data_IF_917123893517
#
_entry.id   IF_917123893517
#
_cell.length_a   1.000
_cell.length_b   1.000
_cell.length_c   1.000
_cell.angle_alpha   90.00
_cell.angle_beta   90.00
_cell.angle_gamma   90.00
#
_symmetry.space_group_name_H-M   'P 1'
#
loop_
_entity.id
_entity.type
_entity.pdbx_description
1 polymer ?
#
# COMPACT_ATOMS: atom_id res chain seq x y z
N UNK A 1 -7.30 17.57 -19.28
CA UNK A 1 -7.51 16.90 -20.40
C UNK A 1 -8.51 15.39 -20.26
N UNK A 2 -7.95 14.58 -19.00
CA UNK A 2 -8.65 13.36 -18.39
C UNK A 2 -9.96 13.34 -18.66
N UNK A 3 -10.85 14.73 -18.00
CA UNK A 3 -12.06 14.58 -18.04
C UNK A 3 -13.02 14.60 -19.36
N UNK A 4 -11.99 15.24 -20.22
CA UNK A 4 -12.66 15.87 -21.44
C UNK A 4 -11.99 14.75 -22.44
N UNK A 5 -11.33 13.63 -22.37
CA UNK A 5 -11.40 12.34 -22.73
C UNK A 5 -12.24 11.77 -22.26
N UNK A 6 -12.40 10.90 -21.28
CA UNK A 6 -13.38 10.14 -20.36
C UNK A 6 -15.26 10.83 -20.84
N UNK A 7 -15.59 11.88 -21.29
CA UNK A 7 -16.53 12.67 -21.92
C UNK A 7 -16.31 12.29 -23.38
N UNK A 8 -15.08 12.25 -24.13
CA UNK A 8 -15.42 11.57 -24.92
C UNK A 8 -15.53 10.08 -25.45
N UNK A 9 -14.91 9.42 -24.92
CA UNK A 9 -14.90 7.73 -24.44
C UNK A 9 -16.73 7.47 -24.21
N UNK A 10 -17.27 8.37 -23.45
CA UNK A 10 -18.62 8.18 -23.23
C UNK A 10 -19.21 8.24 -24.58
N UNK A 11 -19.13 9.36 -25.04
CA UNK A 11 -19.84 9.45 -26.50
C UNK A 11 -19.56 8.95 -27.44
N UNK A 12 -18.63 8.57 -27.78
CA UNK A 12 -18.11 7.28 -28.86
C UNK A 12 -19.00 6.09 -28.83
N UNK A 13 -18.86 5.66 -27.11
CA UNK A 13 -19.99 4.67 -27.02
C UNK A 13 -20.77 4.76 -27.25
N UNK A 14 -21.61 5.78 -26.80
CA UNK A 14 -23.00 5.54 -27.01
C UNK A 14 -23.69 6.17 -28.12
N UNK A 15 -22.51 6.36 -29.49
CA UNK A 15 -23.03 6.44 -31.12
C UNK A 15 -22.74 4.70 -31.43
N UNK A 16 -21.53 3.95 -31.03
CA UNK A 16 -21.61 2.77 -31.51
C UNK A 16 -22.85 1.88 -31.04
N UNK A 17 -23.21 2.28 -29.53
CA UNK A 17 -24.15 0.95 -29.23
C UNK A 17 -25.32 2.39 -28.57
N UNK A 18 -26.46 2.69 -29.29
CA UNK A 18 -27.67 3.90 -28.66
C UNK A 18 -28.35 3.07 -28.04
N UNK A 19 -28.04 2.12 -27.58
CA UNK A 19 -29.08 1.43 -26.50
C UNK A 19 -28.31 1.32 -25.43
N UNK A 20 -27.18 1.16 -25.43
CA UNK A 20 -26.20 1.30 -24.25
C UNK A 20 -26.08 3.16 -23.86
N UNK A 21 -27.21 3.58 -23.45
CA UNK A 21 -27.35 5.23 -23.25
C UNK A 21 -26.75 4.56 -21.54
N UNK A 22 -25.16 5.24 -22.01
CA UNK A 22 -24.83 4.87 -20.20
C UNK A 22 -25.74 5.54 -19.05
N UNK A 23 -25.84 3.83 -18.83
CA UNK A 23 -27.16 3.72 -17.85
C UNK A 23 -26.17 5.10 -16.60
N UNK A 24 -26.98 5.67 -15.95
CA UNK A 24 -27.06 6.31 -14.52
C UNK A 24 -26.14 5.56 -13.66
N UNK A 25 -25.17 5.48 -13.31
CA UNK A 25 -24.59 4.23 -12.15
C UNK A 25 -25.82 4.74 -11.13
N UNK A 26 -26.22 3.45 -10.32
CA UNK A 26 -26.94 3.30 -9.28
C UNK A 26 -26.54 2.96 -8.17
N UNK A 27 -24.76 3.42 -8.07
CA UNK A 27 -23.54 3.02 -6.78
C UNK A 27 -22.88 4.77 -6.97
N UNK A 28 -23.22 4.69 -7.98
CA UNK A 28 -21.52 6.23 -8.36
C UNK A 28 -22.73 7.54 -8.48
N UNK A 29 -22.26 8.36 -7.48
CA UNK A 29 -22.83 9.67 -7.68
C UNK A 29 -22.17 10.81 -8.89
N UNK A 30 -20.66 11.09 -8.39
CA UNK A 30 -20.01 12.01 -8.97
C UNK A 30 -18.37 11.57 -8.93
N UNK A 31 -17.57 11.68 -10.05
CA UNK A 31 -16.31 11.84 -10.18
C UNK A 31 -15.26 13.08 -9.46
N UNK A 32 -14.81 13.07 -8.81
CA UNK A 32 -13.83 14.48 -8.62
C UNK A 32 -12.65 13.88 -8.76
N UNK A 33 -12.05 14.72 -9.69
CA UNK A 33 -10.54 14.71 -10.44
C UNK A 33 -9.69 15.52 -9.85
N UNK A 34 -8.65 15.36 -9.20
CA UNK A 34 -7.90 16.23 -8.31
C UNK A 34 -6.44 15.59 -8.95
N UNK A 35 -6.12 17.15 -9.43
CA UNK A 35 -4.49 17.13 -9.75
C UNK A 35 -3.70 17.30 -8.85
N UNK A 36 -2.53 16.99 -8.57
CA UNK A 36 -1.74 16.62 -7.51
C UNK A 36 -0.77 18.20 -7.98
N UNK A 37 -0.63 18.70 -9.03
CA UNK A 37 0.06 19.88 -8.80
C UNK A 37 -0.20 20.96 -8.25
N UNK A 38 -2.02 21.08 -7.85
CA UNK A 38 -2.72 21.80 -6.97
C UNK A 38 -2.26 21.96 -5.55
N UNK A 39 -1.26 21.02 -5.12
CA UNK A 39 -1.18 21.14 -3.61
C UNK A 39 -0.29 19.62 -3.84
N UNK A 40 1.20 20.72 -3.81
CA UNK A 40 2.89 20.02 -3.95
C UNK A 40 3.09 20.25 -1.89
N UNK A 41 2.68 20.93 -1.31
CA UNK A 41 2.92 20.99 0.33
C UNK A 41 2.32 19.77 1.02
N UNK A 42 0.85 19.48 1.13
CA UNK A 42 0.84 18.53 1.64
C UNK A 42 1.46 17.18 1.73
N UNK A 43 2.13 17.15 -0.03
CA UNK A 43 3.50 15.69 -0.24
C UNK A 43 4.69 16.14 0.07
N UNK A 44 4.76 17.22 0.44
CA UNK A 44 5.89 17.49 1.31
C UNK A 44 5.88 17.56 2.56
N UNK A 45 4.88 17.62 3.34
CA UNK A 45 4.63 17.14 4.66
C UNK A 45 4.94 16.25 5.14
N UNK A 46 5.82 15.67 6.24
CA UNK A 46 5.84 14.88 7.36
C UNK A 46 4.23 14.04 7.63
N UNK A 47 4.07 12.69 7.59
CA UNK A 47 3.10 11.98 7.16
C UNK A 47 2.85 11.50 9.04
N UNK A 48 1.69 12.12 9.79
CA UNK A 48 1.88 11.95 11.62
C UNK A 48 1.08 10.95 11.60
N UNK A 49 -0.09 9.97 10.62
CA UNK A 49 -0.30 9.29 11.21
C UNK A 49 0.27 7.11 11.24
N UNK A 50 -0.31 6.58 11.82
CA UNK A 50 0.08 5.29 11.14
C UNK A 50 0.87 4.82 10.60
N UNK A 51 -0.23 4.74 9.48
CA UNK A 51 0.36 4.35 8.11
C UNK A 51 1.47 5.06 7.25
N UNK A 52 1.13 6.24 7.43
CA UNK A 52 1.87 7.07 6.65
C UNK A 52 3.50 7.05 7.26
N UNK A 53 3.27 7.29 8.53
CA UNK A 53 4.97 7.41 9.57
C UNK A 53 5.52 6.16 9.16
N UNK A 54 5.13 5.05 8.91
CA UNK A 54 5.49 3.67 8.25
C UNK A 54 5.73 3.68 7.20
N UNK A 55 5.65 4.08 6.12
CA UNK A 55 5.60 4.91 4.91
C UNK A 55 6.60 5.37 4.98
N UNK A 56 6.97 6.47 5.46
CA UNK A 56 7.63 7.70 5.19
C UNK A 56 9.14 6.85 5.79
N UNK A 57 9.19 6.12 6.86
CA UNK A 57 10.44 5.60 7.83
C UNK A 57 11.10 4.12 6.96
N UNK A 58 9.74 3.37 6.39
CA UNK A 58 10.06 2.10 5.86
C UNK A 58 9.79 2.08 3.96
N UNK A 59 8.68 2.50 3.92
CA UNK A 59 8.37 2.33 2.60
C UNK A 59 7.05 0.98 2.22
N UNK A 60 6.14 1.85 1.69
CA UNK A 60 5.37 0.44 1.87
C UNK A 60 4.93 1.02 0.02
N UNK A 61 4.84 -0.75 -0.09
CA UNK A 61 5.34 -0.90 -1.74
C UNK A 61 4.26 -2.07 -2.10
N UNK A 62 3.11 -2.02 -2.69
CA UNK A 62 2.62 -2.98 -3.46
C UNK A 62 1.44 -3.46 -1.47
N UNK A 63 1.46 -2.49 -1.06
CA UNK A 63 0.72 -3.36 0.71
C UNK A 63 2.03 -3.77 1.24
N UNK A 64 2.85 -3.55 1.22
CA UNK A 64 4.00 -4.87 1.87
C UNK A 64 5.31 -3.88 2.30
N UNK A 65 5.58 -4.12 3.01
CA UNK A 65 6.72 -3.28 4.35
C UNK A 65 7.70 -4.13 4.44
N UNK A 66 9.10 -4.30 3.83
CA UNK A 66 10.46 -4.72 4.59
C UNK A 66 11.11 -4.17 5.60
N UNK A 67 11.08 -5.02 6.68
CA UNK A 67 11.42 -4.65 7.91
C UNK A 67 12.45 -5.60 8.52
N UNK A 68 13.38 -5.82 9.44
CA UNK A 68 14.05 -6.28 10.46
C UNK A 68 13.58 -7.47 10.72
N UNK A 69 14.14 -8.62 11.07
CA UNK A 69 13.57 -9.62 11.02
C UNK A 69 13.07 -9.37 13.01
N UNK A 70 14.18 -9.16 13.44
CA UNK A 70 14.22 -8.65 14.86
C UNK A 70 12.90 -7.92 15.45
N UNK A 71 12.20 -6.93 14.83
CA UNK A 71 11.57 -6.38 14.77
C UNK A 71 10.17 -7.41 14.90
N UNK A 72 9.77 -8.08 13.93
CA UNK A 72 8.77 -9.06 13.77
C UNK A 72 8.45 -10.36 14.50
N UNK A 73 9.62 -10.22 15.23
CA UNK A 73 9.96 -11.20 16.31
C UNK A 73 10.27 -12.83 15.58
N UNK A 74 10.74 -13.88 16.31
CA UNK A 74 10.80 -15.38 15.75
C UNK A 74 9.39 -15.62 15.41
N UNK A 75 9.57 -15.82 14.17
CA UNK A 75 8.09 -16.73 13.26
C UNK A 75 8.50 -17.90 13.30
N UNK A 76 7.85 -19.12 14.05
CA UNK A 76 7.51 -20.32 14.26
C UNK A 76 7.62 -20.63 12.44
N UNK A 77 9.07 -21.50 11.54
CA UNK A 77 8.88 -21.52 10.34
C UNK A 77 7.63 -22.63 9.90
N UNK A 78 6.90 -21.93 8.79
CA UNK A 78 6.41 -22.56 8.48
C UNK A 78 6.95 -23.12 7.46
N UNK A 79 7.79 -24.36 7.13
CA UNK A 79 8.37 -24.64 5.78
C UNK A 79 7.96 -25.10 4.58
N UNK A 80 8.39 -23.83 3.89
CA UNK A 80 8.00 -24.09 2.36
C UNK A 80 9.67 -24.18 2.05
N UNK A 81 9.62 -25.38 1.54
CA UNK A 81 11.09 -25.74 1.31
C UNK A 81 11.15 -25.34 -0.36
N UNK A 82 12.02 -24.33 -0.82
CA UNK A 82 12.12 -24.01 -2.11
C UNK A 82 14.16 -24.36 -2.10
N UNK A 83 13.79 -25.54 -2.72
CA UNK A 83 15.48 -26.65 -3.22
C UNK A 83 15.73 -25.39 -4.69
N UNK A 84 17.21 -25.13 -4.00
CA UNK A 84 18.01 -24.70 -5.60
C UNK A 84 19.21 -25.46 -4.57
N UNK A 85 20.17 -25.96 -5.63
CA UNK A 85 21.77 -26.56 -5.44
C UNK A 85 22.75 -25.89 -5.98
N UNK A 86 23.60 -26.22 -5.08
CA UNK A 86 25.04 -25.82 -5.98
C UNK A 86 25.90 -24.57 -6.05
N UNK A 87 27.52 -23.65 -5.12
CA UNK A 87 28.29 -24.80 -5.33
C UNK A 87 29.48 -24.27 -3.88
N UNK A 88 30.73 -24.30 -3.84
CA UNK A 88 31.32 -24.39 -2.66
C UNK A 88 32.62 -23.01 -2.79
N UNK A 89 32.82 -22.07 -1.81
CA UNK A 89 34.32 -21.94 -1.66
C UNK A 89 34.28 -20.26 -1.09
N UNK A 90 34.31 -20.25 -0.13
CA UNK A 90 35.13 -19.36 0.69
C UNK A 90 35.48 -17.87 0.72
N UNK A 91 35.47 -17.13 2.22
CA UNK A 91 36.65 -16.10 2.67
C UNK A 91 35.61 -14.72 2.79
N UNK A 92 34.78 -14.32 3.51
CA UNK A 92 34.90 -12.87 4.23
C UNK A 92 33.77 -13.37 5.67
N UNK A 93 33.70 -12.83 6.64
CA UNK A 93 32.61 -12.17 8.17
C UNK A 93 31.38 -12.03 6.87
N UNK A 94 30.44 -12.69 7.06
CA UNK A 94 29.38 -12.22 6.44
C UNK A 94 28.56 -11.58 7.02
N UNK A 95 28.45 -10.44 6.56
CA UNK A 95 27.00 -9.84 7.03
C UNK A 95 25.89 -10.38 6.73
N UNK A 96 25.93 -10.64 7.93
CA UNK A 96 23.77 -11.99 7.80
C UNK A 96 23.10 -11.07 6.68
N UNK A 97 22.86 -11.92 5.31
CA UNK A 97 21.36 -11.13 5.18
C UNK A 97 20.25 -11.66 6.03
N UNK A 98 19.79 -9.99 5.97
CA UNK A 98 19.21 -10.09 7.13
C UNK A 98 17.83 -10.64 6.43
N UNK A 99 17.13 -11.45 6.70
CA UNK A 99 15.98 -12.15 5.73
C UNK A 99 14.73 -10.69 6.28
N UNK A 100 14.46 -10.18 5.04
CA UNK A 100 13.81 -9.30 4.94
C UNK A 100 12.16 -10.16 4.86
N UNK A 101 11.60 -9.89 5.71
CA UNK A 101 9.78 -10.10 6.26
C UNK A 101 8.93 -9.67 5.36
N UNK A 102 7.97 -9.95 4.16
CA UNK A 102 6.81 -9.25 3.82
C UNK A 102 5.59 -9.31 4.44
N UNK A 103 5.30 -7.97 4.88
CA UNK A 103 4.11 -8.05 5.98
C UNK A 103 3.54 -7.55 5.05
N UNK A 104 1.81 -8.13 5.13
CA UNK A 104 0.93 -7.27 4.10
C UNK A 104 0.10 -6.38 5.06
N UNK A 105 -0.01 -4.79 4.36
CA UNK A 105 -0.42 -3.77 5.24
C UNK A 105 -1.89 -3.73 4.00
N UNK A 106 -2.85 -4.35 4.92
CA UNK A 106 -4.27 -4.31 4.10
C UNK A 106 -5.33 -4.57 5.86
N UNK A 107 -6.38 -3.93 4.96
CA UNK A 107 -7.77 -3.87 5.86
C UNK A 107 -8.23 -5.04 6.41
N UNK A 108 -7.65 -6.09 5.97
CA UNK A 108 -7.50 -7.60 6.62
C UNK A 108 -7.59 -8.07 8.10
N UNK A 109 -6.24 -7.16 8.54
CA UNK A 109 -6.01 -7.10 9.12
C UNK A 109 -6.57 -6.22 10.57
N UNK A 110 -7.84 -6.34 11.34
CA UNK A 110 -8.34 -5.81 12.01
C UNK A 110 -7.34 -4.83 12.98
N UNK A 111 -6.55 -5.30 13.57
CA UNK A 111 -5.47 -4.31 14.34
C UNK A 111 -5.00 -3.26 13.76
N UNK A 112 -4.89 -3.68 12.36
CA UNK A 112 -4.28 -2.96 11.26
C UNK A 112 -5.33 -1.73 11.22
N UNK A 113 -6.21 -2.18 10.70
CA UNK A 113 -7.48 -1.48 10.63
C UNK A 113 -8.01 0.21 11.41
N UNK A 114 -7.66 -0.52 12.57
CA UNK A 114 -7.67 0.23 13.44
C UNK A 114 -6.82 1.81 13.63
N UNK A 115 -5.54 1.22 13.14
CA UNK A 115 -4.41 1.83 13.79
C UNK A 115 -3.91 2.62 12.55
N UNK A 116 -4.36 2.72 10.89
CA UNK A 116 -3.56 3.47 10.42
C UNK A 116 -3.84 4.61 10.14
N UNK A 117 -5.03 4.77 10.29
CA UNK A 117 -5.95 6.60 9.98
C UNK A 117 -5.58 7.12 11.28
N UNK A 118 -5.12 6.65 12.37
CA UNK A 118 -4.95 7.63 13.50
C UNK A 118 -3.79 8.50 13.96
N UNK A 119 -3.75 8.93 14.16
CA UNK A 119 -2.60 10.37 14.50
C UNK A 119 -1.44 9.43 15.37
N UNK A 120 -0.38 8.99 15.07
CA UNK A 120 0.71 8.28 15.91
C UNK A 120 1.13 8.38 17.19
N UNK A 121 0.55 10.05 17.90
CA UNK A 121 0.98 10.50 19.56
C UNK A 121 -0.48 9.35 20.12
N UNK A 122 -1.25 8.69 19.63
CA UNK A 122 -1.98 8.65 20.59
C UNK A 122 -2.50 6.64 20.80
N UNK A 123 -1.46 6.06 19.06
CA UNK A 123 -1.40 4.46 19.08
C UNK A 123 -1.24 3.65 20.33
N UNK A 124 -0.22 4.23 21.22
CA UNK A 124 -0.22 3.29 22.27
C UNK A 124 -0.95 3.58 23.38
N UNK A 125 -1.84 4.37 23.29
CA UNK A 125 -3.05 4.01 23.78
C UNK A 125 -3.98 3.30 23.55
N UNK A 126 -4.52 2.97 22.05
CA UNK A 126 -5.07 2.27 21.28
C UNK A 126 -4.74 0.47 21.88
N UNK A 127 -3.20 0.32 21.53
CA UNK A 127 -2.99 -0.29 21.68
C UNK A 127 -2.42 -1.23 23.50
N UNK A 128 -2.93 -0.28 24.52
CA UNK A 128 -2.62 -0.65 25.68
C UNK A 128 -3.90 -1.17 26.17
N UNK A 129 -5.13 -0.78 25.59
CA UNK A 129 -6.69 -1.25 25.60
C UNK A 129 -6.84 -2.89 25.55
#
# INVERSE_FOLDING_TARGET
HLANMLIRMCHEVAVDDPSSSLLISQSVDSLIIIDRSIDLITTLCTQLTYEGLIDELFGIKALHVEVDSSIVGPVQATTVMSTTTCTPYQLQPPIQPQSKKKNAFNSGDKLFAQLRDINFAIVKGVLNR
#
